data_IF_542265043725
#
_entry.id   IF_542265043725
#
_cell.length_a   1.000
_cell.length_b   1.000
_cell.length_c   1.000
_cell.angle_alpha   90.00
_cell.angle_beta   90.00
_cell.angle_gamma   90.00
#
_symmetry.space_group_name_H-M   'P 1'
#
loop_
_entity.id
_entity.type
_entity.pdbx_description
1 polymer ?
#
# COMPACT_ATOMS: atom_id res chain seq x y z
N UNK A 1 7.67 7.68 -15.11
CA UNK A 1 6.40 8.75 -15.73
C UNK A 1 6.30 9.13 -16.51
N UNK A 2 5.57 8.68 -17.68
CA UNK A 2 5.35 9.26 -18.90
C UNK A 2 4.30 8.87 -19.19
N UNK A 3 3.34 8.85 -18.23
CA UNK A 3 1.52 9.05 -18.01
C UNK A 3 0.69 10.36 -18.36
N UNK A 4 -0.15 9.87 -19.76
CA UNK A 4 -0.73 11.54 -20.35
C UNK A 4 -2.03 11.96 -18.99
N UNK A 5 -1.75 12.93 -18.29
CA UNK A 5 -2.66 12.93 -17.46
C UNK A 5 -4.64 12.72 -17.67
N UNK A 6 -4.83 12.61 -19.07
CA UNK A 6 -5.91 12.37 -19.77
C UNK A 6 -6.26 10.67 -19.66
N UNK A 7 -5.18 9.72 -19.27
CA UNK A 7 -5.18 9.08 -19.90
C UNK A 7 -5.84 8.19 -17.86
N UNK A 8 -5.54 8.90 -17.12
CA UNK A 8 -5.43 8.72 -15.33
C UNK A 8 -7.18 8.02 -15.52
N UNK A 9 -6.72 7.18 -14.93
CA UNK A 9 -8.44 5.90 -14.65
C UNK A 9 -9.28 6.63 -13.15
N UNK A 10 -10.67 6.62 -13.95
CA UNK A 10 -11.25 7.23 -12.76
C UNK A 10 -12.42 6.02 -12.85
N UNK A 11 -12.36 5.83 -11.59
CA UNK A 11 -13.53 4.94 -10.75
C UNK A 11 -14.39 5.72 -10.04
N UNK A 12 -15.73 5.00 -9.93
CA UNK A 12 -16.12 5.34 -8.88
C UNK A 12 -16.04 4.70 -7.29
N UNK A 13 -17.22 5.13 -6.38
CA UNK A 13 -16.59 4.42 -5.01
C UNK A 13 -17.50 2.98 -5.22
N UNK A 14 -18.05 2.15 -6.09
CA UNK A 14 -18.21 1.25 -6.58
C UNK A 14 -17.42 0.47 -7.05
N UNK A 15 -16.42 0.86 -7.72
CA UNK A 15 -15.16 0.60 -8.50
C UNK A 15 -15.15 0.06 -9.69
N UNK A 16 -16.61 0.72 -10.43
CA UNK A 16 -16.77 0.39 -11.63
C UNK A 16 -15.92 1.76 -12.61
N UNK A 17 -14.99 0.91 -13.18
CA UNK A 17 -14.71 2.17 -14.40
C UNK A 17 -15.37 3.16 -15.35
N UNK A 18 -15.10 4.44 -15.15
CA UNK A 18 -16.23 5.36 -15.13
C UNK A 18 -15.15 6.32 -16.73
N UNK A 19 -14.08 6.60 -16.98
CA UNK A 19 -13.45 6.96 -18.04
C UNK A 19 -11.61 6.81 -17.67
N UNK A 20 -10.75 7.42 -18.82
CA UNK A 20 -9.38 7.49 -18.83
C UNK A 20 -9.03 5.75 -19.55
N UNK A 21 -7.64 5.75 -18.59
CA UNK A 21 -7.06 3.79 -19.32
C UNK A 21 -7.22 2.94 -18.34
N UNK A 22 -7.42 1.81 -18.72
CA UNK A 22 -7.73 0.33 -17.98
C UNK A 22 -7.44 0.97 -16.41
N UNK A 23 -7.78 0.54 -15.20
CA UNK A 23 -7.13 1.15 -13.95
C UNK A 23 -6.36 -0.01 -13.62
N UNK A 24 -5.69 0.27 -12.91
CA UNK A 24 -4.36 -0.95 -12.33
C UNK A 24 -4.91 -1.90 -11.32
N UNK A 25 -3.93 -3.31 -11.96
CA UNK A 25 -4.34 -4.06 -11.33
C UNK A 25 -4.32 -4.76 -9.82
N UNK A 26 -4.06 -3.54 -8.83
CA UNK A 26 -4.02 -3.05 -7.99
C UNK A 26 -5.08 -2.36 -7.05
N UNK A 27 -5.81 -2.05 -8.42
CA UNK A 27 -7.08 -1.34 -7.78
C UNK A 27 -7.87 -1.69 -6.44
N UNK A 28 -8.48 -2.94 -6.35
CA UNK A 28 -9.16 -3.41 -5.16
C UNK A 28 -8.19 -3.35 -4.36
N UNK A 29 -6.81 -3.51 -3.77
CA UNK A 29 -6.49 -2.76 -2.67
C UNK A 29 -6.33 -1.79 -2.82
N UNK A 30 -6.21 -0.19 -3.14
CA UNK A 30 -6.15 0.38 -3.10
C UNK A 30 -7.99 1.23 -2.56
N UNK A 31 -9.15 0.54 -3.09
CA UNK A 31 -10.25 0.94 -2.57
C UNK A 31 -10.58 -0.01 -1.53
N UNK A 32 -10.29 -1.13 -0.68
CA UNK A 32 -10.17 -1.90 0.41
C UNK A 32 -9.94 -0.62 1.82
N UNK A 33 -8.23 0.19 1.40
CA UNK A 33 -8.17 1.16 2.37
C UNK A 33 -8.78 2.74 2.24
N UNK A 34 -9.85 2.77 1.19
CA UNK A 34 -10.51 3.97 1.04
C UNK A 34 -11.90 3.63 1.96
N UNK A 35 -12.48 2.49 1.43
CA UNK A 35 -13.73 2.25 1.66
C UNK A 35 -13.43 2.04 3.42
N UNK A 36 -12.36 1.51 4.01
CA UNK A 36 -12.61 1.37 5.36
C UNK A 36 -11.78 2.59 6.38
N UNK A 37 -11.14 3.41 5.18
CA UNK A 37 -10.84 4.54 6.28
C UNK A 37 -10.60 5.62 5.12
N UNK A 38 -12.10 6.57 5.27
CA UNK A 38 -12.68 7.37 4.45
C UNK A 38 -11.94 8.58 4.37
N UNK A 39 -10.96 9.05 5.47
CA UNK A 39 -9.96 10.14 5.62
C UNK A 39 -9.10 9.75 5.02
N UNK A 40 -8.53 8.74 4.28
CA UNK A 40 -7.28 8.55 3.39
C UNK A 40 -8.10 9.26 2.39
N UNK A 41 -6.72 10.71 1.92
CA UNK A 41 -7.03 11.26 1.03
C UNK A 41 -6.18 10.86 -0.60
N UNK A 42 -5.53 9.50 -0.06
CA UNK A 42 -4.33 9.22 -1.21
C UNK A 42 -3.70 8.23 -0.64
N UNK A 43 -3.11 7.15 -1.61
CA UNK A 43 -2.56 6.23 -1.57
C UNK A 43 -1.28 5.58 -2.92
N UNK A 44 -0.27 5.81 -2.06
CA UNK A 44 0.87 5.46 -3.11
C UNK A 44 1.31 3.93 -2.83
N UNK A 45 1.54 3.36 -3.63
CA UNK A 45 2.08 1.90 -3.71
C UNK A 45 3.32 1.74 -4.76
N UNK A 46 4.28 1.36 -4.31
CA UNK A 46 5.59 1.28 -5.22
C UNK A 46 6.63 0.11 -5.31
N UNK A 47 7.47 -0.47 -6.05
CA UNK A 47 8.30 -1.46 -5.66
C UNK A 47 9.61 -0.80 -5.31
N UNK A 48 9.81 -0.35 -4.61
CA UNK A 48 10.93 0.58 -3.87
C UNK A 48 11.93 -0.55 -3.84
N UNK A 49 12.77 -0.50 -4.34
CA UNK A 49 14.31 -1.07 -4.80
C UNK A 49 14.69 -1.96 -2.93
N UNK A 50 15.15 -0.57 -1.75
CA UNK A 50 15.77 -0.82 -1.05
C UNK A 50 14.69 -1.38 0.19
N UNK A 51 13.54 -1.17 0.12
CA UNK A 51 12.61 -1.71 0.58
C UNK A 51 11.83 -3.60 0.23
N UNK A 52 12.01 -3.41 -0.47
CA UNK A 52 11.98 -5.06 -1.53
C UNK A 52 13.01 -5.90 -0.48
N UNK A 53 14.30 -4.91 -0.95
CA UNK A 53 14.91 -5.79 -0.58
C UNK A 53 15.70 -5.66 1.23
N UNK A 54 15.20 -5.21 2.13
CA UNK A 54 14.67 -5.23 3.54
C UNK A 54 13.77 -6.37 3.73
N UNK A 55 12.93 -6.83 3.08
CA UNK A 55 11.91 -7.82 3.00
C UNK A 55 12.87 -9.19 2.89
N UNK A 56 13.74 -9.00 1.79
CA UNK A 56 14.13 -10.33 1.83
C UNK A 56 15.41 -10.53 2.58
N UNK A 57 16.35 -9.94 2.78
CA UNK A 57 17.42 -9.71 3.94
C UNK A 57 16.77 -9.77 5.58
N UNK A 58 15.46 -9.68 5.66
CA UNK A 58 15.19 -9.84 7.33
C UNK A 58 14.55 -8.48 8.00
N UNK A 59 13.27 -8.22 8.56
CA UNK A 59 12.56 -7.30 8.71
C UNK A 59 13.04 -6.83 10.22
N UNK A 60 13.03 -6.19 10.97
CA UNK A 60 13.39 -5.65 12.57
C UNK A 60 12.23 -6.54 13.53
N UNK A 61 11.24 -6.43 12.70
CA UNK A 61 9.74 -7.10 13.51
C UNK A 61 8.82 -6.74 12.53
N UNK A 62 8.03 -7.98 12.84
CA UNK A 62 6.33 -7.95 11.69
C UNK A 62 5.86 -6.78 11.77
N UNK A 63 5.41 -6.57 13.20
CA UNK A 63 4.58 -5.10 13.38
C UNK A 63 5.32 -3.97 13.19
N UNK A 64 7.00 -3.66 12.78
CA UNK A 64 7.79 -2.78 12.33
C UNK A 64 8.87 -2.87 11.48
N UNK A 65 8.86 -3.21 10.54
CA UNK A 65 9.53 -3.79 9.89
C UNK A 65 11.33 -3.00 10.00
N UNK A 66 11.33 -1.70 10.55
CA UNK A 66 12.50 -0.79 10.96
C UNK A 66 12.52 -0.52 12.63
N UNK A 67 13.54 -0.83 13.22
CA UNK A 67 13.84 0.14 14.25
C UNK A 67 13.60 1.81 14.33
N UNK A 68 13.32 2.86 15.23
CA UNK A 68 13.09 3.97 15.17
C UNK A 68 14.72 4.77 14.76
N UNK A 69 14.92 4.38 13.52
CA UNK A 69 16.16 4.92 12.85
C UNK A 69 16.39 6.53 13.25
N UNK A 70 14.98 7.17 12.85
CA UNK A 70 16.00 8.63 12.56
C UNK A 70 14.04 9.16 13.34
N UNK A 71 14.47 10.53 13.29
CA UNK A 71 13.09 11.07 14.01
C UNK A 71 11.67 11.11 12.88
N UNK A 72 11.67 11.52 12.20
CA UNK A 72 11.03 12.09 11.18
C UNK A 72 10.46 10.50 10.46
N UNK A 73 10.90 9.47 10.42
CA UNK A 73 10.14 8.02 10.22
C UNK A 73 9.24 8.17 11.57
N UNK A 74 9.66 8.08 12.40
CA UNK A 74 8.63 7.97 13.53
C UNK A 74 7.62 8.79 13.57
N UNK A 75 8.04 10.31 13.79
CA UNK A 75 6.85 11.56 13.31
C UNK A 75 5.47 11.14 12.33
N UNK A 76 6.06 10.93 11.60
CA UNK A 76 5.57 11.26 9.97
C UNK A 76 5.03 10.12 9.29
N UNK A 77 5.80 8.61 9.26
CA UNK A 77 5.22 7.63 9.09
C UNK A 77 5.02 6.87 10.06
N UNK A 78 5.47 6.74 11.45
CA UNK A 78 5.30 5.50 12.45
C UNK A 78 5.22 4.19 11.96
N UNK A 79 4.83 3.27 12.45
CA UNK A 79 4.05 1.85 12.45
C UNK A 79 4.62 1.84 11.66
N UNK A 80 5.05 0.38 10.63
CA UNK A 80 4.90 -0.18 9.52
C UNK A 80 4.89 -1.72 9.72
N UNK A 81 3.79 -2.37 9.37
CA UNK A 81 3.43 -3.50 9.47
C UNK A 81 4.03 -4.36 8.44
N UNK A 82 4.73 -5.65 8.70
CA UNK A 82 4.61 -6.38 7.53
C UNK A 82 3.74 -7.65 7.32
N UNK A 83 3.41 -7.60 5.95
CA UNK A 83 2.05 -8.51 5.38
C UNK A 83 2.74 -9.42 4.49
N UNK A 84 3.18 -10.95 5.27
CA UNK A 84 3.91 -12.14 4.48
C UNK A 84 3.08 -12.07 3.16
N UNK A 85 3.72 -12.77 2.61
CA UNK A 85 3.85 -13.24 0.84
C UNK A 85 2.30 -13.60 0.83
N UNK A 86 2.06 -12.95 -0.45
CA UNK A 86 0.93 -14.08 -1.01
C UNK A 86 0.94 -13.67 -2.41
N UNK A 87 0.15 -14.44 -3.15
CA UNK A 87 0.53 -14.55 -4.85
C UNK A 87 -0.44 -13.16 -5.14
N UNK A 88 0.67 -12.52 -6.15
CA UNK A 88 -0.86 -11.79 -6.46
C UNK A 88 -1.73 -11.79 -7.29
N UNK A 89 -2.54 -10.61 -6.71
CA UNK A 89 -4.15 -10.52 -7.23
C UNK A 89 -4.54 -11.62 -5.88
N UNK A 90 -4.25 -11.95 -4.70
CA UNK A 90 -4.75 -12.82 -3.40
C UNK A 90 -5.61 -11.80 -2.56
N UNK A 91 -7.40 -11.79 -2.92
CA UNK A 91 -7.59 -11.27 -1.77
C UNK A 91 -7.67 -10.98 -0.81
N UNK A 92 -6.87 -11.79 0.33
CA UNK A 92 -6.11 -11.55 1.52
C UNK A 92 -5.48 -10.72 1.31
N UNK A 93 -4.56 -9.75 0.71
CA UNK A 93 -3.85 -9.06 1.12
C UNK A 93 -4.44 -7.61 1.29
N UNK A 94 -5.34 -7.21 0.33
CA UNK A 94 -6.33 -6.53 0.53
C UNK A 94 -6.92 -6.33 1.49
N UNK A 95 -7.31 -7.57 2.07
CA UNK A 95 -8.51 -7.78 3.50
C UNK A 95 -7.50 -7.35 4.50
N UNK A 96 -5.83 -7.30 4.69
CA UNK A 96 -5.14 -7.58 5.53
C UNK A 96 -4.54 -6.20 5.85
N UNK A 97 -4.69 -5.58 4.40
CA UNK A 97 -4.69 -3.61 4.24
C UNK A 97 -5.32 -3.10 4.79
N UNK A 98 -6.53 -3.44 4.94
CA UNK A 98 -7.81 -3.08 5.31
C UNK A 98 -8.07 -2.78 6.68
N UNK A 99 -7.86 -4.16 7.27
CA UNK A 99 -8.11 -4.63 8.81
C UNK A 99 -7.02 -3.28 9.51
N UNK A 100 -5.71 -3.15 8.63
CA UNK A 100 -4.77 -2.03 9.54
C UNK A 100 -5.04 -0.40 8.69
N UNK A 101 -5.98 -0.43 7.74
CA UNK A 101 -5.70 0.87 7.60
C UNK A 101 -6.44 1.83 8.23
N UNK A 102 -6.92 1.77 9.23
CA UNK A 102 -6.95 2.59 10.55
C UNK A 102 -6.56 2.85 11.37
N UNK A 103 -5.50 1.89 11.62
CA UNK A 103 -4.34 1.89 12.68
C UNK A 103 -2.79 2.28 12.38
N UNK A 104 -2.00 2.59 11.13
CA UNK A 104 -1.19 2.72 10.43
C UNK A 104 -1.44 3.56 9.55
N UNK A 105 -0.33 4.12 9.00
CA UNK A 105 -0.21 5.02 7.91
C UNK A 105 0.27 4.02 6.65
N UNK A 106 1.04 3.46 6.90
CA UNK A 106 1.17 2.07 5.69
C UNK A 106 1.63 0.90 6.33
N UNK A 107 1.79 -0.23 5.13
CA UNK A 107 1.68 -1.08 5.53
C UNK A 107 3.23 -1.83 4.30
N UNK A 108 4.09 -3.06 4.83
CA UNK A 108 4.91 -3.34 4.05
C UNK A 108 4.53 -4.69 3.41
N UNK A 109 4.08 -5.01 2.27
CA UNK A 109 4.07 -6.23 1.55
C UNK A 109 5.40 -6.82 1.62
N UNK A 110 5.28 -8.19 1.66
CA UNK A 110 6.67 -9.03 1.58
C UNK A 110 7.04 -8.82 0.13
N UNK A 111 8.46 -9.23 0.39
CA UNK A 111 8.79 -9.34 -1.52
C UNK A 111 7.90 -8.23 -2.58
N UNK A 112 6.87 -7.44 -2.75
CA UNK A 112 6.10 -6.74 -3.41
C UNK A 112 6.92 -4.89 -3.46
N UNK A 113 6.38 -4.71 -1.83
CA UNK A 113 6.47 -3.44 -1.58
C UNK A 113 5.71 -2.66 -0.61
N UNK A 114 6.17 -1.30 -0.21
CA UNK A 114 5.05 -0.62 0.39
C UNK A 114 3.62 -0.21 0.07
N UNK A 115 2.83 0.08 0.70
CA UNK A 115 1.67 0.74 0.55
C UNK A 115 1.21 1.70 1.54
N UNK A 116 1.69 3.04 1.22
CA UNK A 116 1.63 4.28 1.89
C UNK A 116 0.53 5.23 1.99
#
# INVERSE_FOLDING_TARGET
>A
GRMDPADIAKVNLAGEWVSGSKPSKTLALHREVYDRNPEVGGVVHTHSTHLVALTLAGVWREDDILPPLTPYQVMKVGHIPLIPYERPGSPKVAERVAELANSVRGVMLERLGPVV
#
